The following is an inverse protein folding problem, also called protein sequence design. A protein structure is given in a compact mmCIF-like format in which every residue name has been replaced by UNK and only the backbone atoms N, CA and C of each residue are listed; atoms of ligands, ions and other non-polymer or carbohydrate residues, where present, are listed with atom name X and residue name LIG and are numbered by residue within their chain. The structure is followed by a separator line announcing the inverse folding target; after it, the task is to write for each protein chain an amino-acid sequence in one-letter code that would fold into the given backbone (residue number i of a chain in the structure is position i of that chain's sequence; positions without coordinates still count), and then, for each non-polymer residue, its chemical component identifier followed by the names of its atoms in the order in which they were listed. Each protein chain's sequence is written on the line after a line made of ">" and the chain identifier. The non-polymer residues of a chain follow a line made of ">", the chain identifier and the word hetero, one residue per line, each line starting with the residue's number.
data_IF_942876858284
#
_entry.id   IF_942876858284
#
_cell.length_a   1.000
_cell.length_b   1.000
_cell.length_c   1.000
_cell.angle_alpha   90.00
_cell.angle_beta   90.00
_cell.angle_gamma   90.00
#
_symmetry.space_group_name_H-M   'P 1'
#
loop_
_entity.id
_entity.type
_entity.pdbx_description
1 polymer ?
#
# COMPACT_ATOMS: atom_id res chain seq x y z
N UNK A 1 -14.06 -93.34 -15.68
CA UNK A 1 -14.71 -91.97 -15.24
C UNK A 1 -14.03 -91.38 -15.08
N UNK A 2 -14.19 -90.49 -16.32
CA UNK A 2 -13.52 -88.94 -16.78
C UNK A 2 -13.52 -87.79 -15.82
N UNK A 3 -13.11 -86.77 -15.10
CA UNK A 3 -13.36 -86.26 -14.86
C UNK A 3 -13.00 -85.06 -15.59
N UNK A 4 -13.86 -84.15 -16.54
CA UNK A 4 -13.32 -82.75 -16.89
C UNK A 4 -13.45 -81.48 -16.44
N UNK A 5 -12.38 -81.10 -15.76
CA UNK A 5 -11.68 -79.28 -15.35
C UNK A 5 -12.67 -78.85 -16.33
N UNK A 6 -13.19 -77.89 -16.07
CA UNK A 6 -13.81 -76.45 -17.33
C UNK A 6 -13.00 -75.33 -16.07
N UNK A 7 -12.00 -74.73 -17.00
CA UNK A 7 -11.42 -73.54 -16.94
C UNK A 7 -12.00 -72.27 -16.97
N UNK A 8 -12.95 -71.77 -16.10
CA UNK A 8 -13.24 -70.41 -16.44
C UNK A 8 -12.26 -69.48 -16.27
N UNK A 9 -12.14 -69.00 -17.11
CA UNK A 9 -10.96 -67.76 -17.12
C UNK A 9 -11.97 -66.49 -17.30
N UNK A 10 -11.84 -65.64 -16.12
CA UNK A 10 -12.18 -64.10 -16.30
C UNK A 10 -11.71 -63.59 -16.29
N UNK A 11 -11.73 -62.54 -16.88
CA UNK A 11 -11.13 -61.21 -17.75
C UNK A 11 -11.04 -60.24 -16.78
N UNK A 12 -9.99 -59.93 -16.03
CA UNK A 12 -9.72 -58.34 -15.31
C UNK A 12 -9.62 -57.66 -15.83
N UNK A 13 -10.87 -56.93 -15.79
CA UNK A 13 -11.10 -55.53 -16.68
C UNK A 13 -10.08 -54.84 -15.36
N UNK A 14 -8.82 -53.94 -15.88
CA UNK A 14 -8.60 -52.57 -15.22
C UNK A 14 -9.19 -51.81 -15.85
N UNK A 15 -10.04 -51.09 -14.66
CA UNK A 15 -10.64 -49.63 -14.91
C UNK A 15 -9.74 -48.74 -14.68
N UNK A 16 -8.79 -48.14 -15.95
CA UNK A 16 -7.86 -46.91 -15.28
C UNK A 16 -8.69 -45.76 -14.67
N UNK A 17 -8.64 -45.72 -13.58
CA UNK A 17 -9.07 -44.03 -12.92
C UNK A 17 -8.34 -43.06 -13.74
N UNK A 18 -8.69 -42.24 -14.52
CA UNK A 18 -8.35 -41.25 -15.03
C UNK A 18 -8.46 -40.47 -13.90
N UNK A 19 -7.17 -40.40 -12.66
CA UNK A 19 -7.47 -39.24 -11.49
C UNK A 19 -6.60 -37.91 -12.72
N UNK A 20 -7.52 -37.13 -12.72
CA UNK A 20 -7.37 -35.36 -13.19
C UNK A 20 -7.03 -35.31 -12.15
N UNK A 21 -5.61 -34.66 -11.99
CA UNK A 21 -5.10 -33.91 -11.10
C UNK A 21 -5.34 -32.73 -11.47
N UNK A 22 -6.30 -32.13 -10.66
CA UNK A 22 -6.64 -30.75 -10.78
C UNK A 22 -5.19 -29.73 -10.34
N UNK A 23 -4.59 -29.67 -10.89
CA UNK A 23 -3.34 -28.56 -10.46
C UNK A 23 -4.73 -27.07 -10.14
N UNK A 24 -4.49 -27.23 -9.31
CA UNK A 24 -4.93 -25.69 -8.79
C UNK A 24 -3.73 -24.99 -8.92
N UNK A 25 -3.66 -24.09 -9.88
CA UNK A 25 -2.77 -22.62 -10.10
C UNK A 25 -2.76 -22.07 -8.43
N UNK A 26 -1.79 -22.77 -7.73
CA UNK A 26 -2.08 -21.18 -6.61
C UNK A 26 -1.50 -20.45 -7.56
N UNK A 27 -2.46 -19.08 -7.85
CA UNK A 27 -1.82 -18.06 -8.23
C UNK A 27 -1.04 -17.43 -6.89
N UNK A 28 0.09 -17.60 -6.83
CA UNK A 28 1.28 -16.67 -6.26
C UNK A 28 1.09 -15.60 -6.54
N UNK A 29 0.71 -14.81 -5.70
CA UNK A 29 1.34 -13.32 -5.63
C UNK A 29 2.39 -13.10 -5.84
N UNK A 30 2.65 -13.53 -7.55
CA UNK A 30 4.33 -13.30 -7.59
C UNK A 30 4.39 -11.57 -7.55
N UNK A 31 4.94 -10.98 -7.10
CA UNK A 31 5.45 -9.78 -7.71
C UNK A 31 6.58 -9.98 -8.70
N UNK A 32 7.13 -10.79 -9.21
CA UNK A 32 7.64 -10.45 -10.64
C UNK A 32 6.47 -10.17 -11.54
N UNK A 33 5.36 -10.26 -11.47
CA UNK A 33 4.10 -10.06 -13.01
C UNK A 33 3.76 -8.50 -12.52
N UNK A 34 4.26 -7.93 -11.59
CA UNK A 34 3.81 -6.14 -11.65
C UNK A 34 5.16 -5.43 -12.55
N UNK A 35 4.13 -4.61 -12.44
CA UNK A 35 5.11 -3.21 -13.58
C UNK A 35 6.30 -2.99 -13.11
N UNK A 36 7.27 -2.82 -13.68
CA UNK A 36 8.50 -2.13 -12.59
C UNK A 36 9.65 -1.25 -13.38
N UNK A 37 9.57 -0.03 -12.51
CA UNK A 37 10.22 1.78 -12.78
C UNK A 37 11.41 1.31 -11.98
N UNK A 38 12.55 1.58 -12.38
CA UNK A 38 14.13 1.33 -12.29
C UNK A 38 14.35 3.34 -12.24
N UNK A 39 15.57 3.44 -12.48
CA UNK A 39 16.22 4.80 -11.99
C UNK A 39 15.37 6.05 -11.37
N UNK A 40 14.22 5.66 -10.70
CA UNK A 40 13.57 6.74 -9.71
C UNK A 40 14.24 6.75 -8.50
N UNK A 41 14.73 5.77 -7.98
CA UNK A 41 14.58 5.99 -6.23
C UNK A 41 15.91 5.54 -6.22
N UNK A 42 16.94 5.78 -5.47
CA UNK A 42 17.97 5.39 -4.21
C UNK A 42 18.22 5.00 -2.92
N UNK A 43 18.67 4.11 -2.49
CA UNK A 43 18.54 3.29 -1.41
C UNK A 43 20.83 3.38 -1.53
N UNK A 44 20.74 3.86 -0.68
CA UNK A 44 22.60 3.75 0.01
C UNK A 44 23.22 4.28 -1.64
N UNK A 45 23.07 5.20 -2.27
CA UNK A 45 23.35 5.79 -3.85
C UNK A 45 23.28 4.79 -5.00
N UNK A 46 22.37 3.43 -4.87
CA UNK A 46 22.28 2.49 -5.51
C UNK A 46 20.71 2.59 -5.67
N UNK A 47 20.28 2.44 -7.44
CA UNK A 47 19.22 2.48 -7.81
C UNK A 47 18.69 1.65 -7.25
N UNK A 48 16.99 1.27 -6.29
CA UNK A 48 15.95 0.47 -6.21
C UNK A 48 15.11 0.44 -7.74
N UNK A 49 14.60 -0.88 -7.52
CA UNK A 49 13.14 -1.41 -8.44
C UNK A 49 12.04 -1.42 -7.53
N UNK A 50 11.38 -0.41 -7.81
CA UNK A 50 10.02 -0.43 -7.73
C UNK A 50 8.70 -0.85 -8.45
N UNK A 51 7.83 -1.77 -7.72
CA UNK A 51 6.88 -2.85 -8.25
C UNK A 51 5.58 -1.89 -8.09
N UNK A 52 4.46 -2.28 -9.44
CA UNK A 52 2.94 -1.77 -8.94
C UNK A 52 3.30 -0.43 -10.50
N UNK A 53 1.67 0.02 -10.37
CA UNK A 53 1.32 0.97 -11.23
C UNK A 53 2.02 2.17 -10.88
N UNK A 54 2.46 2.94 -11.53
CA UNK A 54 2.75 4.38 -11.72
C UNK A 54 1.57 5.31 -11.65
N UNK A 55 1.15 6.30 -11.03
CA UNK A 55 -0.11 7.43 -10.89
C UNK A 55 0.66 8.64 -11.32
N UNK A 56 -0.22 9.24 -11.89
CA UNK A 56 0.38 10.74 -11.88
C UNK A 56 -0.46 11.86 -11.80
N UNK A 57 -0.21 13.48 -11.60
CA UNK A 57 -1.05 14.82 -11.26
C UNK A 57 -1.86 14.35 -12.58
N UNK A 58 -3.00 15.14 -11.94
CA UNK A 58 -4.50 15.08 -12.63
C UNK A 58 -5.19 13.72 -13.08
N UNK A 59 -4.87 12.91 -12.36
CA UNK A 59 -5.38 11.33 -12.53
C UNK A 59 -6.28 11.46 -11.55
N UNK A 60 -7.23 10.39 -11.95
CA UNK A 60 -8.33 9.94 -10.64
C UNK A 60 -7.55 9.07 -9.64
N UNK A 61 -7.56 9.27 -8.56
CA UNK A 61 -6.86 8.40 -7.69
C UNK A 61 -7.00 6.64 -7.77
N UNK A 62 -6.54 5.95 -7.73
CA UNK A 62 -6.57 4.46 -7.34
C UNK A 62 -7.23 3.89 -6.09
N UNK A 63 -8.48 3.76 -6.50
CA UNK A 63 -8.58 2.90 -5.14
C UNK A 63 -7.69 2.40 -4.37
N UNK A 64 -7.65 1.86 -3.01
CA UNK A 64 -6.87 0.90 -2.27
C UNK A 64 -7.43 0.42 -0.96
N UNK A 65 -6.66 -0.49 -0.20
CA UNK A 65 -7.45 -1.07 1.02
C UNK A 65 -6.34 -1.45 1.26
N UNK A 66 -6.20 -0.66 2.80
CA UNK A 66 -5.37 -0.86 3.73
C UNK A 66 -5.94 -1.24 5.07
N UNK A 67 -5.47 -1.77 6.52
CA UNK A 67 -5.62 -2.05 7.41
C UNK A 67 -5.22 -0.68 8.58
N UNK A 68 -6.21 -0.62 9.61
CA UNK A 68 -5.23 -0.14 10.62
C UNK A 68 -5.70 -0.53 11.82
N UNK A 69 -4.60 -0.41 13.06
CA UNK A 69 -4.50 -0.99 13.98
C UNK A 69 -5.45 -2.18 15.00
N UNK A 70 -6.67 -2.07 13.93
CA UNK A 70 -7.39 -3.52 14.67
C UNK A 70 -7.75 -3.85 13.79
N UNK A 71 -6.90 -4.16 12.41
CA UNK A 71 -7.03 -5.24 11.10
C UNK A 71 -8.54 -4.75 10.85
N UNK A 72 -8.83 -3.50 10.85
CA UNK A 72 -10.34 -3.08 9.88
C UNK A 72 -9.87 -2.65 8.88
N UNK A 73 -10.46 -3.28 7.47
CA UNK A 73 -10.25 -2.18 6.17
C UNK A 73 -10.69 -0.70 6.50
N UNK A 74 -9.62 -0.41 5.82
CA UNK A 74 -9.65 1.16 5.00
C UNK A 74 -9.23 1.40 3.64
N UNK A 75 -10.25 2.36 2.84
CA UNK A 75 -10.24 2.32 1.48
C UNK A 75 -10.23 3.63 1.66
N UNK A 76 -9.38 4.18 0.33
CA UNK A 76 -9.95 5.34 -0.39
C UNK A 76 -11.29 6.05 -0.50
N UNK A 77 -12.05 5.25 -0.78
CA UNK A 77 -13.84 5.86 -0.83
C UNK A 77 -14.02 6.17 0.49
N UNK A 78 -13.78 5.88 1.93
CA UNK A 78 -14.04 6.47 2.77
C UNK A 78 -13.63 8.24 3.10
N UNK A 79 -12.73 8.87 2.18
CA UNK A 79 -12.43 9.72 2.64
C UNK A 79 -12.77 11.16 0.96
N UNK A 80 -13.98 9.97 0.19
CA UNK A 80 -14.30 10.82 -0.52
C UNK A 80 -15.11 12.45 -0.14
N UNK A 81 -14.97 13.67 -0.48
CA UNK A 81 -15.48 14.69 -0.49
C UNK A 81 -14.39 15.47 0.56
N UNK A 82 -13.26 14.90 0.75
CA UNK A 82 -11.92 15.17 2.00
C UNK A 82 -10.95 15.39 1.36
N UNK A 83 -9.86 16.85 1.53
CA UNK A 83 -8.98 16.34 0.74
C UNK A 83 -7.62 16.26 1.40
N UNK A 84 -6.91 14.79 1.04
CA UNK A 84 -6.40 14.06 1.50
C UNK A 84 -4.75 14.13 1.36
N UNK A 85 -4.11 14.24 2.39
CA UNK A 85 -2.52 14.23 2.51
C UNK A 85 -2.31 12.70 2.88
N UNK A 86 -1.75 12.06 1.72
CA UNK A 86 -1.28 10.67 2.22
C UNK A 86 0.29 10.62 2.40
N UNK A 87 1.07 10.41 3.44
CA UNK A 87 2.86 10.07 3.58
C UNK A 87 3.20 8.33 3.77
N UNK A 88 3.84 8.36 2.94
CA UNK A 88 4.34 7.20 2.50
C UNK A 88 5.79 6.97 3.33
N UNK A 89 5.80 5.73 4.31
CA UNK A 89 7.12 5.82 4.71
C UNK A 89 7.81 4.36 4.45
N UNK A 90 8.82 4.20 4.74
CA UNK A 90 9.42 2.58 4.09
C UNK A 90 9.21 1.54 5.88
N UNK A 91 9.35 2.48 6.48
CA UNK A 91 8.81 1.86 8.04
C UNK A 91 9.16 2.54 9.40
N UNK A 92 8.11 2.86 10.00
CA UNK A 92 8.31 3.71 11.22
C UNK A 92 9.16 3.51 12.56
N UNK A 93 9.85 2.14 12.51
CA UNK A 93 10.93 1.75 12.76
C UNK A 93 12.14 2.48 12.97
N UNK A 94 12.58 3.16 11.40
CA UNK A 94 13.26 4.02 11.33
C UNK A 94 13.15 5.59 11.59
N UNK A 95 14.62 6.12 11.87
CA UNK A 95 14.47 7.40 13.09
C UNK A 95 13.69 8.25 11.95
N UNK A 96 14.26 8.54 10.70
CA UNK A 96 13.90 9.81 9.40
C UNK A 96 12.17 9.81 9.00
N UNK A 97 11.90 8.38 8.90
CA UNK A 97 10.28 7.70 9.46
C UNK A 97 9.49 8.60 10.30
N UNK A 98 9.89 8.18 11.39
CA UNK A 98 9.44 8.65 13.13
C UNK A 98 9.75 10.13 12.99
N UNK A 99 10.57 10.90 12.49
CA UNK A 99 10.48 12.43 12.28
C UNK A 99 9.33 12.87 11.15
N UNK A 100 9.05 12.03 9.88
CA UNK A 100 8.12 12.54 9.42
C UNK A 100 6.85 12.44 9.35
N UNK A 101 6.59 11.33 10.40
CA UNK A 101 4.96 11.28 10.93
C UNK A 101 5.06 12.01 11.86
N UNK A 102 5.78 12.38 12.85
CA UNK A 102 5.84 13.92 14.16
C UNK A 102 5.70 14.64 13.26
N UNK A 103 6.19 15.33 12.27
CA UNK A 103 6.31 16.40 11.56
C UNK A 103 4.51 16.79 11.32
N UNK A 104 3.82 15.80 10.52
CA UNK A 104 2.78 15.85 9.82
C UNK A 104 1.85 15.23 11.24
N UNK A 105 2.04 14.59 12.01
CA UNK A 105 1.02 14.94 13.29
C UNK A 105 1.12 16.21 14.03
N UNK A 106 1.84 17.02 13.93
CA UNK A 106 2.06 18.29 14.68
C UNK A 106 1.38 19.66 13.42
N UNK A 107 1.88 19.26 12.35
CA UNK A 107 1.38 20.20 11.53
C UNK A 107 -0.65 20.05 10.98
N UNK A 108 -0.95 18.90 11.09
CA UNK A 108 -2.07 19.05 10.47
C UNK A 108 -3.21 19.78 11.56
N UNK A 109 -2.17 19.85 12.50
CA UNK A 109 -3.35 20.60 13.93
C UNK A 109 -3.64 22.23 13.08
N UNK A 110 -2.85 22.65 12.79
CA UNK A 110 -2.71 23.63 11.81
C UNK A 110 -3.94 23.74 10.72
N UNK A 111 -4.37 22.96 10.23
CA UNK A 111 -4.82 22.97 9.11
C UNK A 111 -6.43 22.62 9.10
N UNK A 112 -7.05 23.51 8.35
CA UNK A 112 -8.31 23.54 7.79
C UNK A 112 -9.40 21.81 8.04
N UNK A 113 -10.07 21.92 9.14
CA UNK A 113 -10.75 20.49 9.28
C UNK A 113 -11.37 19.92 7.79
N UNK A 114 -11.51 20.11 6.87
CA UNK A 114 -11.35 19.23 5.46
C UNK A 114 -10.54 18.42 4.90
N UNK A 115 -9.43 18.74 5.74
CA UNK A 115 -7.80 17.93 5.29
C UNK A 115 -7.77 17.05 6.38
N UNK A 116 -7.81 15.44 5.77
CA UNK A 116 -7.17 14.44 6.30
C UNK A 116 -5.89 13.80 6.54
N UNK A 117 -4.95 13.48 6.86
CA UNK A 117 -4.13 13.18 6.61
C UNK A 117 -3.82 11.56 7.36
N UNK A 118 -3.03 11.15 6.28
CA UNK A 118 -2.50 9.59 6.67
C UNK A 118 -1.17 9.37 6.71
N UNK A 119 -0.62 8.35 7.14
CA UNK A 119 0.75 7.45 6.94
C UNK A 119 0.34 6.23 6.58
N UNK A 120 0.64 5.91 5.60
CA UNK A 120 0.73 4.52 5.28
C UNK A 120 2.49 3.64 5.07
N UNK A 121 2.71 2.24 5.36
CA UNK A 121 3.54 1.53 5.74
C UNK A 121 3.01 0.07 5.62
N UNK A 122 4.30 -0.63 5.36
CA UNK A 122 3.71 -1.83 5.24
C UNK A 122 4.77 -2.58 6.89
N UNK A 123 4.39 -1.72 7.52
CA UNK A 123 4.54 -2.28 9.15
C UNK A 123 3.96 -2.98 9.36
N UNK A 124 3.66 -3.85 10.69
CA UNK A 124 2.48 -4.67 10.63
C UNK A 124 1.72 -3.63 11.96
N UNK A 125 0.50 -3.72 11.80
CA UNK A 125 -0.93 -3.17 12.81
C UNK A 125 -0.14 -2.93 13.98
N UNK A 126 0.32 -3.67 14.54
CA UNK A 126 0.78 -4.05 16.08
C UNK A 126 1.70 -2.93 16.47
N UNK A 127 3.04 -2.89 15.19
CA UNK A 127 4.28 -2.00 15.37
C UNK A 127 3.47 -0.86 14.94
N UNK A 128 2.99 -0.70 14.34
CA UNK A 128 2.07 1.05 14.04
C UNK A 128 1.66 1.25 15.25
N UNK A 129 0.84 0.67 15.89
CA UNK A 129 0.02 0.84 17.33
C UNK A 129 1.11 0.86 18.70
N UNK A 130 2.29 0.41 18.53
CA UNK A 130 3.17 0.96 19.56
C UNK A 130 3.70 1.65 19.22
N UNK A 131 4.33 2.09 18.38
CA UNK A 131 4.56 4.08 17.81
C UNK A 131 4.10 4.65 17.88
N UNK A 132 2.61 4.37 17.36
CA UNK A 132 1.26 5.67 17.98
C UNK A 132 2.02 6.38 19.24
N UNK A 133 1.38 5.08 20.29
CA UNK A 133 1.57 5.04 21.38
C UNK A 133 2.82 5.67 22.21
N UNK A 134 3.99 5.50 21.80
CA UNK A 134 5.09 5.79 22.32
C UNK A 134 5.54 7.06 21.90
N UNK A 135 5.34 7.51 20.71
CA UNK A 135 5.57 9.03 19.86
C UNK A 135 4.05 9.38 20.00
N UNK A 136 3.22 9.49 20.73
CA UNK A 136 2.05 10.60 21.02
C UNK A 136 1.37 11.02 19.38
N UNK A 137 1.70 10.36 18.76
CA UNK A 137 0.82 9.77 17.56
C UNK A 137 -0.59 10.37 17.20
N UNK A 138 -1.83 10.70 17.48
CA UNK A 138 -3.11 11.23 17.83
C UNK A 138 -3.97 11.48 16.69
N UNK A 139 -2.99 12.47 15.70
CA UNK A 139 -4.18 13.56 15.30
C UNK A 139 -3.96 12.69 13.05
N UNK A 140 -3.18 12.15 13.11
CA UNK A 140 -3.14 11.46 12.40
C UNK A 140 -3.43 10.27 12.07
N UNK A 141 -3.94 9.95 10.84
CA UNK A 141 -4.64 7.79 10.75
C UNK A 141 -2.83 7.27 10.42
N UNK A 142 -3.07 6.69 10.99
CA UNK A 142 -1.40 5.34 10.69
C UNK A 142 -1.85 4.30 9.90
N UNK A 143 -1.82 3.70 8.69
CA UNK A 143 -2.60 2.74 8.59
C UNK A 143 -1.21 1.89 7.90
N UNK A 144 -1.83 0.35 7.55
CA UNK A 144 -1.01 -0.73 7.32
C UNK A 144 -1.18 -1.43 6.04
N UNK A 145 -0.16 -1.44 5.09
CA UNK A 145 -0.27 -2.11 3.36
C UNK A 145 -0.23 -3.83 3.80
N UNK A 146 0.35 -4.18 4.99
CA UNK A 146 0.87 -5.16 5.00
C UNK A 146 -0.12 -6.64 4.39
N UNK A 147 -1.26 -6.38 4.63
CA UNK A 147 -2.21 -7.50 4.72
C UNK A 147 -2.32 -7.46 3.01
N UNK A 148 -2.32 -6.60 2.42
CA UNK A 148 -2.69 -7.00 0.30
C UNK A 148 -1.75 -6.17 -0.40
N UNK A 149 -0.65 -5.20 0.47
CA UNK A 149 0.10 -4.79 -0.61
C UNK A 149 -0.59 -3.76 -1.69
N UNK A 150 -1.98 -3.66 -1.51
CA UNK A 150 -2.72 -2.83 -2.50
C UNK A 150 -2.36 -1.62 -2.99
N UNK A 151 -2.25 -0.59 -1.72
CA UNK A 151 -1.75 0.61 -2.11
C UNK A 151 -0.80 1.07 -2.83
N UNK A 152 0.73 -0.07 -2.39
CA UNK A 152 1.80 -0.18 -2.91
C UNK A 152 1.96 -0.39 -4.15
N UNK A 153 0.63 -1.79 -4.50
CA UNK A 153 0.88 -1.86 -5.87
C UNK A 153 -0.12 -0.91 -6.71
N UNK A 154 -0.99 -0.42 -6.38
CA UNK A 154 -1.68 0.66 -6.98
C UNK A 154 -0.96 1.79 -7.43
N UNK A 155 -0.35 2.16 -6.44
CA UNK A 155 0.95 3.83 -6.60
C UNK A 155 2.61 3.06 -6.89
N UNK A 156 2.48 2.18 -7.28
CA UNK A 156 4.03 1.79 -7.70
C UNK A 156 4.92 2.14 -6.75
N UNK A 157 4.52 1.52 -5.47
CA UNK A 157 5.62 2.35 -4.54
C UNK A 157 6.49 1.17 -3.85
N UNK A 158 5.81 -0.07 -4.31
CA UNK A 158 6.56 -1.31 -3.56
C UNK A 158 8.05 -1.70 -3.92
N UNK A 159 8.84 -1.74 -2.71
CA UNK A 159 10.82 -1.99 -3.02
C UNK A 159 10.32 -3.51 -3.39
N UNK A 160 11.07 -4.03 -5.02
CA UNK A 160 11.32 -5.08 -5.05
C UNK A 160 12.20 -6.18 -4.17
N UNK A 161 12.11 -6.77 -3.77
CA UNK A 161 12.77 -8.08 -2.76
C UNK A 161 13.31 -7.66 -1.57
N UNK A 162 12.35 -6.25 -1.00
CA UNK A 162 12.53 -5.53 0.39
C UNK A 162 11.34 -5.74 0.82
N UNK A 163 10.05 -5.98 0.48
CA UNK A 163 8.34 -6.07 1.04
C UNK A 163 8.14 -4.55 1.84
N UNK A 164 9.13 -3.55 1.63
CA UNK A 164 8.54 -2.39 2.09
C UNK A 164 8.09 -1.29 1.16
N UNK A 165 7.39 -0.06 1.14
CA UNK A 165 6.99 0.64 0.25
C UNK A 165 8.49 2.58 0.28
N UNK A 166 8.45 2.75 -0.95
CA UNK A 166 8.90 3.99 -0.90
C UNK A 166 8.39 5.02 -0.37
N UNK A 167 9.69 5.82 -0.28
CA UNK A 167 9.47 7.54 0.69
C UNK A 167 8.26 8.24 -0.70
N UNK A 168 7.27 8.49 -0.38
CA UNK A 168 6.47 9.21 -1.05
C UNK A 168 5.55 10.25 -0.39
N UNK A 169 4.46 11.46 -1.04
CA UNK A 169 3.82 11.96 -0.82
C UNK A 169 2.83 11.98 -1.92
N UNK A 170 1.84 12.11 -1.74
CA UNK A 170 0.62 12.13 -2.59
C UNK A 170 -0.90 13.23 -2.10
N UNK A 171 -0.93 14.31 -2.71
CA UNK A 171 -2.55 14.71 -2.29
C UNK A 171 -3.05 14.39 -3.36
N UNK A 172 -4.51 14.03 -2.29
CA UNK A 172 -5.83 14.07 -3.51
C UNK A 172 -6.74 14.47 -2.58
N UNK A 173 -7.30 15.84 -4.41
CA UNK A 173 -8.60 16.71 -3.71
C UNK A 173 -9.91 15.76 -3.38
N UNK A 174 -10.76 16.88 -2.82
CA UNK A 174 -11.94 16.27 -2.57
C UNK A 174 -13.00 15.47 -3.46
N UNK A 175 -12.36 15.58 -5.16
CA UNK A 175 -13.06 15.20 -6.37
C UNK A 175 -12.48 13.81 -6.40
N UNK A 176 -11.28 13.41 -5.41
CA UNK A 176 -10.73 12.08 -5.70
C UNK A 176 -9.46 11.98 -7.37
N UNK A 177 -9.23 13.32 -7.32
CA UNK A 177 -8.33 13.65 -8.49
C UNK A 177 -6.38 13.62 -7.60
N UNK A 178 -5.69 13.22 -7.78
CA UNK A 178 -4.50 13.46 -7.28
C UNK A 178 -3.94 15.12 -8.44
N UNK A 179 -3.57 15.63 -6.87
CA UNK A 179 -3.16 17.33 -7.44
C UNK A 179 -1.58 17.39 -6.63
N UNK A 180 -1.02 16.23 -6.15
CA UNK A 180 0.17 16.59 -5.82
C UNK A 180 0.95 14.88 -6.19
N UNK A 181 2.12 14.82 -6.12
CA UNK A 181 3.03 13.78 -6.17
C UNK A 181 4.36 13.94 -5.57
N UNK A 182 4.58 13.28 -4.80
CA UNK A 182 6.06 13.79 -4.78
C UNK A 182 6.79 11.93 -4.62
N UNK A 183 7.86 11.17 -4.98
CA UNK A 183 8.21 10.02 -5.16
C UNK A 183 9.76 10.72 -4.78
N UNK A 184 10.40 10.58 -3.19
CA UNK A 184 11.76 10.73 -2.69
C UNK A 184 12.57 10.67 -3.68
N UNK A 185 13.44 10.93 -3.93
CA UNK A 185 14.35 10.66 -5.29
C UNK A 185 15.65 9.57 -4.68
N UNK A 186 16.22 9.89 -2.93
CA UNK A 186 16.65 9.14 -2.06
C UNK A 186 15.81 8.69 -1.01
N UNK A 187 15.73 7.47 -0.65
CA UNK A 187 14.56 7.32 0.63
C UNK A 187 15.70 7.63 2.02
N UNK A 188 16.71 7.95 1.97
CA UNK A 188 17.39 8.46 3.24
C UNK A 188 17.16 10.39 3.11
N UNK A 189 16.53 10.59 2.49
CA UNK A 189 15.95 12.22 2.67
C UNK A 189 14.74 12.28 2.77
N UNK A 190 14.46 13.68 3.20
CA UNK A 190 12.87 14.18 3.35
C UNK A 190 12.54 14.61 2.67
N UNK A 191 10.93 14.62 2.48
CA UNK A 191 10.49 14.57 1.27
C UNK A 191 9.98 16.64 1.35
N UNK A 192 9.16 17.33 0.61
CA UNK A 192 9.23 18.53 0.70
C UNK A 192 8.30 18.64 1.24
N UNK A 193 8.40 18.87 2.54
CA UNK A 193 6.45 19.48 3.59
C UNK A 193 6.16 20.44 2.95
N UNK A 194 7.13 21.33 2.74
CA UNK A 194 6.57 22.97 2.40
C UNK A 194 5.76 22.97 1.34
N UNK A 195 5.84 22.10 0.50
CA UNK A 195 5.75 22.15 -1.11
C UNK A 195 4.39 21.54 -0.75
N UNK A 196 4.79 20.43 0.03
CA UNK A 196 3.17 18.87 0.34
C UNK A 196 1.84 19.98 1.04
N UNK A 197 2.05 20.81 2.32
CA UNK A 197 1.41 21.49 3.04
C UNK A 197 0.94 22.60 2.50
N UNK A 198 1.36 23.43 1.69
CA UNK A 198 0.70 24.81 0.88
C UNK A 198 0.17 24.22 0.14
N UNK A 199 0.33 23.19 -0.76
CA UNK A 199 -0.68 22.81 -1.81
C UNK A 199 -1.79 21.96 -1.35
N UNK A 200 -1.59 21.43 -0.54
CA UNK A 200 -3.30 20.70 0.48
C UNK A 200 -4.26 22.02 0.85
N UNK A 201 -3.28 23.05 1.55
CA UNK A 201 -3.74 23.79 2.21
C UNK A 201 -4.89 25.13 1.05
N UNK A 202 -3.70 25.11 0.07
CA UNK A 202 -4.85 25.36 -1.43
C UNK A 202 -6.16 25.01 -2.06
N UNK A 203 -5.88 23.63 -1.66
CA UNK A 203 -7.34 22.95 -2.00
C UNK A 203 -8.49 23.19 -1.26
N UNK A 204 -7.38 23.62 0.12
CA UNK A 204 -9.71 23.73 1.10
C UNK A 204 -9.76 25.21 0.83
N UNK A 205 -11.66 25.27 0.76
CA UNK A 205 -12.10 26.55 0.46
C UNK A 205 -11.33 27.54 1.79
N UNK A 206 -11.12 28.75 1.15
CA UNK A 206 -10.78 29.96 1.91
C UNK A 206 -12.34 30.18 2.85
N UNK A 207 -12.14 30.32 4.31
CA UNK A 207 -13.00 30.03 5.19
C UNK A 207 -13.30 31.79 5.02
N UNK A 208 -14.22 32.08 4.63
CA UNK A 208 -14.62 33.67 4.48
C UNK A 208 -14.78 33.68 5.97
N UNK A 209 -13.64 34.95 6.13
CA UNK A 209 -13.31 35.64 7.82
C UNK A 209 -15.14 35.78 8.18
N UNK A 210 -15.56 35.60 9.29
CA UNK A 210 -16.70 35.70 9.52
C UNK A 210 -16.52 37.86 10.00
N UNK A 211 -17.24 38.74 9.16
CA UNK A 211 -17.24 40.19 8.62
C UNK A 211 -17.60 40.29 10.54
#
# INVERSE_FOLDING_TARGET
>A
MKFSTIFVSLPLLLTLNNFTIFTAAANSLHEDNLQQTTNLVKANNKFITLLGTQVDVGQKAPNFKVVNESFVPVTLAQFLGKNLLISVVPSLDTGLCSLQTKRFNEEVASLPKDIVMLTISNDLPFAQKRFCEAENIDKIRVLSDSVWRDFGKNYGLLIKDMGLLTRAIFIIDSSGIIAYKEIVADISKHPNYELALSTITALSPIESLPQ
#
